data_IF_744946864109
#
_entry.id   IF_744946864109
#
_cell.length_a   1.000
_cell.length_b   1.000
_cell.length_c   1.000
_cell.angle_alpha   90.00
_cell.angle_beta   90.00
_cell.angle_gamma   90.00
#
_symmetry.space_group_name_H-M   'P 1'
#
loop_
_entity.id
_entity.type
_entity.pdbx_description
1 polymer ?
#
# COMPACT_ATOMS: atom_id res chain seq x y z
N UNK A 1 17.47 -35.82 3.55
CA UNK A 1 17.67 -34.64 3.45
C UNK A 1 15.93 -34.15 2.55
N UNK A 2 15.25 -34.51 3.47
CA UNK A 2 13.75 -33.96 3.04
C UNK A 2 13.94 -32.10 2.90
N UNK A 3 13.49 -31.81 1.72
CA UNK A 3 13.13 -30.44 1.67
C UNK A 3 12.25 -30.53 2.41
N UNK A 4 12.34 -29.53 3.29
CA UNK A 4 11.23 -28.60 4.01
C UNK A 4 10.42 -27.85 2.54
N UNK A 5 9.25 -28.22 2.65
CA UNK A 5 8.36 -27.41 1.28
C UNK A 5 8.04 -25.98 2.33
N UNK A 6 9.22 -25.19 2.11
CA UNK A 6 8.81 -24.22 2.70
C UNK A 6 7.20 -23.43 2.40
N UNK A 7 5.87 -23.40 3.45
CA UNK A 7 5.10 -23.29 3.05
C UNK A 7 4.98 -21.41 2.69
N UNK A 8 3.95 -21.73 1.62
CA UNK A 8 4.03 -20.52 0.93
C UNK A 8 3.15 -19.42 1.50
N UNK A 9 3.94 -18.64 1.90
CA UNK A 9 2.88 -17.51 2.96
C UNK A 9 2.72 -16.41 2.40
N UNK A 10 1.01 -16.18 2.34
CA UNK A 10 0.81 -15.13 1.94
C UNK A 10 1.25 -13.37 2.63
N UNK A 11 1.59 -12.85 2.19
CA UNK A 11 2.70 -12.02 3.04
C UNK A 11 1.93 -10.38 2.70
N UNK A 12 1.26 -9.53 3.54
CA UNK A 12 1.12 -8.55 3.63
C UNK A 12 -0.33 -8.60 3.28
N UNK A 13 -1.30 -7.81 3.45
CA UNK A 13 -2.52 -7.02 3.07
C UNK A 13 -2.85 -5.45 2.58
N UNK A 14 -3.57 -5.32 1.74
CA UNK A 14 -3.48 -3.86 0.79
C UNK A 14 -5.45 -3.38 1.01
N UNK A 15 -5.84 -2.59 1.22
CA UNK A 15 -6.85 -2.39 0.83
C UNK A 15 -7.40 -0.29 1.06
N UNK A 16 -7.82 -0.65 -0.10
CA UNK A 16 -8.19 1.22 -0.28
C UNK A 16 -9.52 1.54 -0.93
N UNK A 17 -10.44 2.64 -0.37
CA UNK A 17 -11.39 2.90 -0.78
C UNK A 17 -11.70 4.92 -1.15
N UNK A 18 -11.90 4.75 -2.39
CA UNK A 18 -12.35 6.44 -2.87
C UNK A 18 -13.80 6.58 -3.42
N UNK A 19 -13.88 7.86 -2.74
CA UNK A 19 -15.34 8.71 -2.78
C UNK A 19 -16.39 8.11 -1.81
N UNK A 20 -16.11 8.10 -1.02
CA UNK A 20 -16.73 7.39 0.80
C UNK A 20 -16.36 8.51 2.11
N UNK A 21 -17.49 9.14 2.42
CA UNK A 21 -17.27 9.86 3.82
C UNK A 21 -16.41 8.94 4.52
N UNK A 22 -17.16 8.14 4.80
CA UNK A 22 -16.28 7.22 5.51
C UNK A 22 -15.24 6.09 5.06
N UNK A 23 -14.05 6.45 4.50
CA UNK A 23 -13.23 5.70 3.77
C UNK A 23 -12.55 5.70 4.79
N UNK A 24 -11.81 5.96 5.90
CA UNK A 24 -10.91 5.54 7.03
C UNK A 24 -11.30 4.42 7.65
N UNK A 25 -12.41 4.21 7.92
CA UNK A 25 -13.62 3.60 8.78
C UNK A 25 -13.83 2.51 7.69
N UNK A 26 -13.84 2.34 6.86
CA UNK A 26 -13.85 1.23 6.27
C UNK A 26 -12.92 0.37 5.28
N UNK A 27 -11.27 1.54 5.45
CA UNK A 27 -10.04 0.83 5.26
C UNK A 27 -9.65 -0.03 6.62
N UNK A 28 -10.43 0.67 7.76
CA UNK A 28 -10.21 -0.41 9.08
C UNK A 28 -10.98 -1.77 8.55
N UNK A 29 -11.97 -1.44 8.56
CA UNK A 29 -12.95 -3.14 8.42
C UNK A 29 -12.22 -3.79 7.10
N UNK A 30 -12.08 -3.51 6.24
CA UNK A 30 -11.40 -4.22 5.29
C UNK A 30 -9.95 -4.82 5.38
N UNK A 31 -8.79 -4.14 6.09
CA UNK A 31 -7.85 -4.26 6.71
C UNK A 31 -8.48 -5.34 7.91
N UNK A 32 -9.03 -5.18 8.63
CA UNK A 32 -9.43 -6.33 9.31
C UNK A 32 -9.67 -7.74 8.77
N UNK A 33 -10.85 -7.51 8.06
CA UNK A 33 -10.74 -8.80 7.41
C UNK A 33 -9.20 -9.72 6.61
N UNK A 34 -8.55 -8.70 6.26
CA UNK A 34 -7.10 -9.03 5.80
C UNK A 34 -5.87 -8.98 6.91
N UNK A 35 -6.60 -9.20 8.24
CA UNK A 35 -5.62 -9.16 9.39
C UNK A 35 -5.02 -10.51 9.29
N UNK A 36 -5.06 -11.65 8.45
CA UNK A 36 -4.50 -13.35 8.05
C UNK A 36 -3.03 -12.71 7.43
N UNK A 37 -3.56 -12.09 6.92
CA UNK A 37 -2.45 -12.09 6.07
C UNK A 37 -0.85 -11.04 6.15
N UNK A 38 -1.09 -10.29 7.77
CA UNK A 38 -0.15 -9.82 8.46
C UNK A 38 -0.39 -9.22 9.77
N UNK A 39 0.50 -9.42 10.66
CA UNK A 39 -0.05 -9.16 11.78
C UNK A 39 1.40 -8.32 12.85
N UNK A 40 2.09 -8.09 12.13
CA UNK A 40 3.37 -7.28 12.70
C UNK A 40 3.64 -5.88 12.82
N UNK A 41 2.51 -5.20 11.70
CA UNK A 41 2.57 -3.55 11.75
C UNK A 41 0.79 -3.50 10.98
N UNK A 42 0.32 -2.30 11.43
CA UNK A 42 -0.43 -1.64 10.59
C UNK A 42 -0.84 -0.32 10.05
N UNK A 43 -1.11 0.17 9.16
CA UNK A 43 -1.59 1.62 8.99
C UNK A 43 -2.64 2.10 8.01
N UNK A 44 -2.91 3.48 7.85
CA UNK A 44 -4.05 3.89 7.06
C UNK A 44 -3.37 5.16 7.35
N UNK A 45 -3.67 5.23 5.98
CA UNK A 45 -3.75 6.83 5.16
C UNK A 45 -4.62 7.29 4.86
N UNK A 46 -5.55 8.44 5.47
CA UNK A 46 -6.39 9.19 4.42
C UNK A 46 -6.15 10.20 3.33
N UNK A 47 -7.04 10.71 3.02
CA UNK A 47 -6.80 12.36 1.90
C UNK A 47 -7.98 13.28 2.33
N UNK A 48 -7.85 14.08 2.81
CA UNK A 48 -8.77 15.44 2.64
C UNK A 48 -8.38 16.26 1.99
N UNK A 49 -8.61 16.19 1.13
CA UNK A 49 -8.82 17.61 -0.06
C UNK A 49 -7.46 17.72 -0.11
N UNK A 50 -6.74 16.58 -0.59
CA UNK A 50 -4.98 16.64 -1.08
C UNK A 50 -3.81 16.83 -0.13
N UNK A 51 -4.40 16.58 1.36
CA UNK A 51 -3.57 16.80 2.37
C UNK A 51 -3.35 15.08 3.11
N UNK A 52 -2.80 14.66 3.20
CA UNK A 52 -2.16 13.25 3.45
C UNK A 52 -2.25 13.27 4.93
N UNK A 53 -3.25 12.40 5.67
CA UNK A 53 -2.58 12.19 7.39
C UNK A 53 -2.97 10.60 7.24
N UNK A 54 -1.76 10.18 8.49
CA UNK A 54 -1.02 8.66 8.74
C UNK A 54 -1.45 8.65 9.93
N UNK A 55 -1.94 7.66 10.36
CA UNK A 55 -1.72 6.91 11.13
C UNK A 55 -0.72 5.30 11.07
N UNK A 56 0.03 4.91 11.80
CA UNK A 56 0.45 3.60 11.77
C UNK A 56 1.63 3.10 13.49
N UNK A 57 1.67 1.72 12.84
CA UNK A 57 2.38 1.16 14.41
C UNK A 57 2.40 -0.14 14.05
N UNK A 58 3.68 -0.63 15.14
CA UNK A 58 3.69 -2.19 15.32
C UNK A 58 2.40 -3.03 15.61
N UNK A 59 2.08 -3.89 15.59
CA UNK A 59 0.86 -5.01 16.02
C UNK A 59 -0.16 -5.15 15.19
N UNK A 60 -1.25 -5.60 15.48
CA UNK A 60 -2.30 -5.82 14.88
C UNK A 60 -3.43 -4.89 14.89
N UNK A 61 -3.99 -4.55 14.05
CA UNK A 61 -4.48 -3.47 13.27
C UNK A 61 -5.27 -2.73 14.68
N UNK A 62 -6.19 -3.89 16.06
CA UNK A 62 -6.75 -3.32 16.81
C UNK A 62 -6.10 -2.96 17.89
N UNK A 63 -4.70 -3.16 17.60
CA UNK A 63 -3.69 -2.78 18.86
C UNK A 63 -3.43 -1.06 17.85
N UNK A 64 -2.92 -0.97 17.06
CA UNK A 64 -2.44 -0.02 16.51
C UNK A 64 -3.56 1.30 16.08
N UNK A 65 -4.81 1.08 16.10
CA UNK A 65 -6.24 1.80 16.52
C UNK A 65 -7.14 1.17 17.45
N UNK A 66 -6.56 1.02 18.50
CA UNK A 66 -7.00 0.90 19.66
C UNK A 66 -7.89 1.81 20.21
N UNK A 67 -7.57 3.00 19.86
CA UNK A 67 -8.23 4.57 20.26
C UNK A 67 -9.03 4.93 19.31
N UNK A 68 -10.24 5.22 19.19
CA UNK A 68 -11.38 5.16 18.10
C UNK A 68 -10.98 6.97 17.34
N UNK A 69 -10.09 7.48 18.47
CA UNK A 69 -9.72 8.56 17.85
C UNK A 69 -9.00 9.08 17.04
N UNK A 70 -7.93 7.97 16.83
CA UNK A 70 -6.97 7.65 15.78
C UNK A 70 -7.60 7.32 14.47
N UNK A 71 -8.69 6.95 14.20
CA UNK A 71 -9.71 6.73 13.01
C UNK A 71 -10.18 8.26 12.77
N UNK A 72 -10.82 8.97 13.73
CA UNK A 72 -11.02 9.64 13.71
C UNK A 72 -10.73 10.94 12.88
N UNK A 73 -9.23 11.10 13.41
CA UNK A 73 -8.44 11.99 12.88
C UNK A 73 -8.19 11.78 11.35
N UNK A 74 -8.23 10.71 11.13
CA UNK A 74 -8.02 9.98 9.35
C UNK A 74 -9.40 10.88 8.81
N UNK A 75 -9.75 12.12 8.32
CA UNK A 75 -10.15 12.75 7.33
C UNK A 75 -10.22 12.49 5.91
N UNK A 76 -11.79 12.28 5.25
CA UNK A 76 -11.28 12.48 3.79
C UNK A 76 -12.25 11.57 3.38
N UNK A 77 -12.32 11.76 2.13
CA UNK A 77 -13.27 10.64 1.55
C UNK A 77 -12.92 9.80 0.68
N UNK A 78 -11.09 9.52 0.69
CA UNK A 78 -10.65 8.78 0.51
C UNK A 78 -10.04 7.84 1.43
N UNK A 79 -9.00 6.43 1.61
CA UNK A 79 -7.78 5.94 2.06
C UNK A 79 -7.43 5.04 1.66
N UNK A 80 -6.12 4.72 2.22
CA UNK A 80 -5.35 3.23 1.67
C UNK A 80 -4.66 2.95 3.17
N UNK A 81 -5.22 1.60 2.87
CA UNK A 81 -4.27 0.83 4.80
C UNK A 81 -3.40 -0.42 4.14
N UNK A 82 -2.28 -0.73 5.06
CA UNK A 82 -2.03 -1.80 4.64
C UNK A 82 -1.44 -2.47 6.08
N UNK A 83 -1.76 -3.79 5.94
CA UNK A 83 -1.12 -4.57 7.21
C UNK A 83 0.03 -5.81 7.24
N UNK A 84 0.79 -5.43 8.03
CA UNK A 84 2.46 -6.11 7.37
C UNK A 84 2.27 -7.32 8.37
N UNK A 85 3.61 -8.33 7.35
CA UNK A 85 3.73 -9.88 7.61
C UNK A 85 5.26 -9.27 7.30
N UNK A 86 6.32 -9.21 7.92
CA UNK A 86 7.46 -9.52 7.98
C UNK A 86 8.14 -10.35 7.98
N UNK A 87 9.09 -10.48 7.04
CA UNK A 87 10.09 -11.93 7.59
C UNK A 87 11.15 -11.77 8.38
N UNK A 88 11.79 -13.00 8.95
CA UNK A 88 12.29 -12.48 9.94
C UNK A 88 13.60 -11.58 10.13
N UNK A 89 14.12 -10.71 10.45
CA UNK A 89 14.82 -10.02 10.73
C UNK A 89 14.74 -8.50 10.00
N UNK A 90 13.63 -7.90 9.14
CA UNK A 90 13.44 -6.92 9.00
C UNK A 90 12.30 -6.02 9.97
N UNK A 91 12.26 -6.02 11.41
CA UNK A 91 11.65 -5.55 12.29
C UNK A 91 12.17 -4.10 12.54
N UNK A 92 10.91 -3.07 12.54
CA UNK A 92 11.48 -1.78 12.76
C UNK A 92 9.93 -1.21 12.27
N UNK A 93 9.50 0.10 13.22
CA UNK A 93 8.30 1.36 12.65
C UNK A 93 8.71 2.00 11.34
N UNK A 94 9.60 2.09 10.53
CA UNK A 94 10.27 2.50 9.33
C UNK A 94 9.53 1.87 8.25
N UNK A 95 9.19 0.21 8.45
CA UNK A 95 8.97 -0.37 6.99
C UNK A 95 7.47 -0.31 7.42
N UNK A 96 6.80 -0.17 7.88
CA UNK A 96 5.15 0.26 8.33
C UNK A 96 4.91 1.28 7.15
N UNK A 97 3.74 0.41 6.45
CA UNK A 97 3.17 1.33 5.44
C UNK A 97 1.51 1.65 5.66
N UNK A 98 0.95 2.05 5.00
CA UNK A 98 1.38 3.32 3.41
C UNK A 98 2.63 4.37 4.28
N UNK A 99 3.48 4.34 3.03
CA UNK A 99 4.13 5.39 3.26
C UNK A 99 4.16 6.78 2.70
N UNK A 100 3.92 8.01 3.10
CA UNK A 100 3.59 9.38 2.90
C UNK A 100 4.82 9.84 2.28
N UNK A 101 5.12 10.25 0.58
CA UNK A 101 5.74 11.50 0.15
C UNK A 101 5.44 12.58 -0.15
N UNK A 102 6.11 13.51 0.36
CA UNK A 102 5.84 15.37 0.28
C UNK A 102 6.70 15.51 -0.67
N UNK A 103 6.23 16.18 -1.71
CA UNK A 103 7.10 16.94 -2.71
C UNK A 103 6.30 18.15 -2.64
N UNK A 104 6.70 19.64 -3.56
CA UNK A 104 6.73 20.50 -4.15
C UNK A 104 5.17 20.50 -4.49
N UNK A 105 5.32 19.97 -5.44
CA UNK A 105 3.94 19.20 -6.28
C UNK A 105 2.95 18.62 -5.83
N UNK A 106 3.06 18.19 -4.31
CA UNK A 106 1.65 16.87 -4.12
C UNK A 106 2.53 16.23 -3.56
N UNK A 107 1.39 15.28 -2.67
CA UNK A 107 1.47 14.60 -1.61
C UNK A 107 1.24 13.30 -2.05
N UNK A 108 1.99 11.84 -2.26
CA UNK A 108 1.56 10.70 -2.33
C UNK A 108 1.40 9.61 -1.26
N UNK A 109 0.55 9.35 -1.06
CA UNK A 109 1.04 7.78 -0.19
C UNK A 109 1.02 6.28 -1.04
N UNK A 110 1.52 5.24 -0.14
CA UNK A 110 2.04 4.25 -1.29
C UNK A 110 1.86 3.39 -0.35
N UNK A 111 1.53 1.56 -0.81
CA UNK A 111 1.59 0.66 -0.16
C UNK A 111 1.67 -0.34 -0.72
N UNK A 112 2.59 -1.65 -0.60
CA UNK A 112 3.08 -2.50 -1.69
C UNK A 112 2.83 -4.33 -0.75
N UNK A 113 2.24 -5.27 -1.41
CA UNK A 113 2.23 -5.93 -1.04
C UNK A 113 2.95 -6.94 -2.22
N UNK A 114 4.08 -8.07 -1.77
CA UNK A 114 5.17 -8.52 -3.11
C UNK A 114 6.66 -7.98 -2.28
N UNK A 115 7.55 -8.58 -3.49
CA UNK A 115 8.39 -8.02 -3.06
C UNK A 115 9.25 -8.45 -4.90
N UNK A 116 10.60 -7.29 -4.72
CA UNK A 116 10.97 -6.77 -5.94
C UNK A 116 12.40 -7.24 -5.82
N UNK A 117 12.16 -8.35 -7.37
CA UNK A 117 13.64 -8.97 -6.57
C UNK A 117 15.25 -8.37 -7.61
N UNK A 118 14.82 -7.74 -8.33
CA UNK A 118 16.18 -6.56 -8.48
C UNK A 118 15.99 -4.99 -7.69
N UNK A 119 15.40 -4.92 -6.64
CA UNK A 119 15.18 -4.26 -5.37
C UNK A 119 16.84 -3.82 -5.19
N UNK A 120 17.90 -4.78 -4.64
CA UNK A 120 18.97 -4.71 -3.92
C UNK A 120 19.59 -3.85 -5.63
N UNK A 121 19.99 -4.06 -6.55
CA UNK A 121 20.71 -3.46 -7.89
C UNK A 121 19.77 -2.23 -7.98
N UNK A 122 18.59 -1.74 -8.02
CA UNK A 122 18.12 -0.72 -8.05
C UNK A 122 18.23 0.47 -6.88
N UNK A 123 18.15 -0.13 -5.74
CA UNK A 123 18.70 0.71 -4.77
C UNK A 123 20.13 1.29 -4.59
N UNK A 124 21.06 0.23 -4.86
CA UNK A 124 22.41 0.70 -5.27
C UNK A 124 22.84 1.98 -6.21
N UNK A 125 22.45 1.71 -7.34
CA UNK A 125 22.28 2.66 -8.15
C UNK A 125 21.60 4.22 -7.56
N UNK A 126 20.31 4.18 -7.30
CA UNK A 126 19.73 5.03 -6.90
C UNK A 126 20.58 6.10 -5.74
N UNK A 127 21.32 5.16 -4.68
CA UNK A 127 22.50 5.79 -3.70
C UNK A 127 23.48 6.82 -4.12
N UNK A 128 24.11 5.58 -5.13
CA UNK A 128 25.35 6.36 -6.36
C UNK A 128 25.15 7.44 -6.83
N UNK A 129 23.70 7.68 -7.14
CA UNK A 129 22.99 8.76 -8.13
C UNK A 129 22.54 9.77 -6.62
N UNK A 130 22.45 9.87 -5.72
CA UNK A 130 22.22 11.00 -4.44
C UNK A 130 20.75 10.36 -3.77
N UNK A 131 20.32 9.27 -3.59
CA UNK A 131 18.70 9.25 -3.47
C UNK A 131 19.78 8.85 -1.63
N UNK A 132 18.63 9.30 -1.04
CA UNK A 132 18.22 9.17 0.76
C UNK A 132 17.41 8.31 0.36
N UNK A 133 17.43 7.00 1.14
CA UNK A 133 16.44 5.80 1.76
C UNK A 133 16.16 6.23 3.38
N UNK A 134 14.57 6.20 3.60
CA UNK A 134 14.34 6.25 4.89
C UNK A 134 14.06 5.13 5.69
N UNK A 135 13.97 4.00 4.77
CA UNK A 135 13.47 2.45 5.32
C UNK A 135 14.46 1.49 4.41
N UNK A 136 14.64 0.15 4.94
CA UNK A 136 14.84 -0.78 4.53
C UNK A 136 13.55 -1.50 3.13
N UNK A 137 12.65 -0.93 2.85
CA UNK A 137 11.41 -1.53 2.09
C UNK A 137 11.86 -1.45 0.53
N UNK A 138 11.40 -2.54 -0.37
CA UNK A 138 11.73 -2.15 -1.85
C UNK A 138 10.83 -1.37 -2.43
N UNK A 139 9.52 -0.91 -1.25
CA UNK A 139 8.28 0.12 -1.95
C UNK A 139 9.05 1.58 -1.99
N UNK A 140 10.23 1.77 -1.21
CA UNK A 140 10.86 2.96 -1.17
C UNK A 140 11.37 3.34 -2.86
N UNK A 141 12.13 2.26 -3.26
CA UNK A 141 12.37 2.19 -4.47
C UNK A 141 11.45 2.47 -5.70
N UNK A 142 10.33 2.41 -5.39
CA UNK A 142 9.40 2.06 -6.91
C UNK A 142 9.04 4.02 -6.88
N UNK A 143 8.97 4.88 -5.56
CA UNK A 143 8.95 6.39 -5.45
C UNK A 143 10.30 6.98 -5.90
N UNK A 144 11.69 6.79 -5.95
CA UNK A 144 12.40 7.02 -6.18
C UNK A 144 12.60 7.11 -7.72
N UNK A 145 12.22 5.55 -8.51
CA UNK A 145 12.13 5.70 -9.52
C UNK A 145 11.22 6.61 -10.42
N UNK A 146 9.78 6.96 -9.50
CA UNK A 146 8.66 8.13 -9.80
C UNK A 146 9.59 9.54 -10.04
N UNK A 147 10.21 9.70 -9.07
CA UNK A 147 10.61 11.09 -9.14
C UNK A 147 12.10 11.57 -10.17
N UNK A 148 12.52 10.32 -10.38
CA UNK A 148 13.52 10.48 -11.35
C UNK A 148 13.28 10.76 -12.84
N UNK A 149 12.34 10.04 -13.16
CA UNK A 149 11.77 10.40 -14.33
C UNK A 149 11.36 11.37 -15.07
N UNK A 150 11.91 11.76 -15.91
CA UNK A 150 11.69 13.02 -17.10
C UNK A 150 10.16 12.44 -17.86
N UNK A 151 9.37 11.52 -17.60
CA UNK A 151 8.38 11.77 -18.13
C UNK A 151 7.09 13.17 -17.93
N UNK A 152 6.45 13.43 -18.28
CA UNK A 152 5.58 15.03 -17.98
C UNK A 152 4.35 14.68 -17.06
N UNK A 153 3.47 13.30 -17.30
CA UNK A 153 2.42 13.30 -16.54
C UNK A 153 2.75 12.22 -15.42
N UNK A 154 1.95 12.26 -14.09
CA UNK A 154 2.89 11.38 -12.49
C UNK A 154 2.10 9.74 -13.30
N UNK A 155 0.85 9.82 -14.38
CA UNK A 155 0.65 8.37 -14.72
C UNK A 155 1.97 7.54 -15.63
N UNK A 156 2.85 8.45 -16.64
CA UNK A 156 3.85 8.40 -17.25
C UNK A 156 4.94 8.08 -16.51
N UNK A 157 5.48 8.60 -15.25
CA UNK A 157 6.45 8.49 -14.48
C UNK A 157 6.09 7.29 -14.14
N UNK A 158 4.85 6.65 -13.48
CA UNK A 158 4.35 5.70 -12.50
C UNK A 158 4.94 4.37 -13.82
N UNK A 159 4.33 4.33 -15.03
CA UNK A 159 4.52 3.11 -15.85
C UNK A 159 5.97 3.44 -16.09
N UNK A 160 6.55 3.98 -16.31
CA UNK A 160 8.02 3.83 -16.33
C UNK A 160 8.82 2.86 -15.38
N UNK A 161 8.80 3.71 -14.21
CA UNK A 161 9.17 3.14 -12.86
C UNK A 161 8.65 1.30 -12.80
N UNK A 162 7.10 1.48 -13.14
CA UNK A 162 6.60 0.33 -12.85
C UNK A 162 7.25 -0.62 -14.29
N UNK A 163 7.87 -0.25 -15.27
CA UNK A 163 8.19 -1.58 -16.05
C UNK A 163 9.86 -1.45 -15.81
N UNK A 164 10.32 -0.82 -14.82
CA UNK A 164 11.70 -0.68 -14.14
C UNK A 164 11.77 -2.08 -13.19
N UNK A 165 11.02 -2.19 -12.54
CA UNK A 165 10.92 -3.19 -11.42
C UNK A 165 10.40 -4.57 -11.55
N UNK A 166 11.04 -5.50 -11.46
CA UNK A 166 10.86 -6.66 -11.54
C UNK A 166 10.60 -7.40 -10.21
N UNK A 167 9.38 -8.62 -10.02
CA UNK A 167 8.91 -9.30 -8.99
C UNK A 167 7.61 -9.81 -9.15
N UNK A 168 7.21 -10.47 -7.88
CA UNK A 168 5.73 -10.44 -7.69
C UNK A 168 5.15 -8.93 -6.84
N UNK A 169 4.21 -8.16 -7.73
CA UNK A 169 3.75 -6.86 -6.73
C UNK A 169 2.34 -6.44 -6.76
N UNK A 170 1.72 -6.56 -6.13
CA UNK A 170 0.61 -5.14 -6.00
C UNK A 170 0.81 -3.92 -5.60
N UNK A 171 0.52 -2.93 -6.14
CA UNK A 171 0.82 -1.69 -5.69
C UNK A 171 -0.67 -0.69 -5.03
N UNK A 172 -0.49 -0.17 -4.20
CA UNK A 172 -1.68 0.68 -3.90
C UNK A 172 -1.11 2.12 -3.74
N UNK A 173 -1.71 3.00 -4.63
CA UNK A 173 -1.24 4.65 -4.76
C UNK A 173 -1.74 5.45 -4.34
N UNK A 174 -1.89 6.43 -3.57
CA UNK A 174 -2.95 7.63 -3.35
C UNK A 174 -2.06 8.85 -3.75
N UNK A 175 -2.66 9.29 -4.85
CA UNK A 175 -2.29 11.02 -4.85
C UNK A 175 -3.80 11.72 -4.65
N UNK A 176 -3.65 13.46 -4.61
CA UNK A 176 -4.48 14.30 -4.82
C UNK A 176 -6.11 13.58 -5.20
N UNK A 177 -5.97 13.15 -6.63
CA UNK A 177 -6.67 12.87 -7.53
C UNK A 177 -6.93 11.83 -7.90
N UNK A 178 -6.37 10.73 -7.74
CA UNK A 178 -6.51 9.27 -7.93
C UNK A 178 -6.01 8.41 -7.08
N UNK A 179 -6.64 7.26 -6.82
CA UNK A 179 -6.16 5.61 -6.14
C UNK A 179 -6.01 4.89 -7.50
N UNK A 180 -5.08 4.28 -7.86
CA UNK A 180 -4.28 3.60 -8.61
C UNK A 180 -3.84 1.99 -7.80
N UNK A 181 -4.41 1.26 -8.69
CA UNK A 181 -3.86 -0.34 -8.29
C UNK A 181 -2.90 -0.61 -9.27
N UNK A 182 -1.61 -0.93 -9.04
CA UNK A 182 -0.76 -1.62 -10.11
C UNK A 182 -0.45 -3.11 -9.23
N UNK A 183 -0.82 -3.88 -10.30
CA UNK A 183 -0.08 -5.55 -10.62
C UNK A 183 1.12 -5.65 -11.35
N UNK A 184 1.97 -6.52 -11.04
CA UNK A 184 3.25 -7.10 -11.58
C UNK A 184 2.52 -7.85 -13.12
N UNK A 185 3.20 -8.11 -14.45
CA UNK A 185 2.86 -8.26 -15.30
C UNK A 185 2.33 -9.79 -15.47
N UNK A 186 2.45 -10.73 -14.04
CA UNK A 186 2.14 -12.21 -14.08
C UNK A 186 1.08 -11.98 -13.06
N UNK A 187 0.74 -11.52 -12.61
CA UNK A 187 -0.71 -10.90 -11.12
C UNK A 187 -0.25 -12.12 -10.01
N UNK A 188 1.11 -12.23 -9.57
CA UNK A 188 1.61 -12.66 -8.90
C UNK A 188 0.92 -12.74 -7.34
N UNK A 189 0.96 -11.65 -7.29
CA UNK A 189 0.05 -11.16 -6.10
C UNK A 189 -1.65 -10.57 -6.35
N UNK A 190 -2.18 -10.66 -5.54
CA UNK A 190 -3.58 -10.31 -5.75
C UNK A 190 -4.11 -9.06 -6.00
N UNK A 191 -5.09 -8.40 -6.20
CA UNK A 191 -5.92 -7.55 -6.26
C UNK A 191 -7.26 -7.41 -6.91
N UNK A 192 -8.13 -6.97 -6.16
CA UNK A 192 -9.78 -7.38 -6.34
C UNK A 192 -10.20 -5.62 -6.62
N UNK A 193 -11.03 -5.35 -7.57
CA UNK A 193 -11.79 -4.14 -7.84
C UNK A 193 -12.83 -4.06 -7.31
N UNK A 194 -13.50 -3.61 -6.23
CA UNK A 194 -15.24 -3.47 -6.06
C UNK A 194 -15.74 -2.38 -6.04
N UNK A 195 -16.69 -2.17 -6.27
CA UNK A 195 -17.88 -1.30 -6.13
C UNK A 195 -18.85 -0.98 -5.44
N UNK A 196 -19.19 0.22 -4.42
CA UNK A 196 -20.43 0.18 -3.46
C UNK A 196 -21.34 0.82 -4.10
N UNK A 197 -22.57 0.65 -3.53
CA UNK A 197 -23.87 1.04 -4.28
C UNK A 197 -24.20 2.34 -4.16
N UNK A 198 -23.30 3.08 -3.32
CA UNK A 198 -23.18 4.47 -3.68
C UNK A 198 -22.05 5.29 -4.55
N UNK A 199 -21.85 4.08 -5.24
CA UNK A 199 -20.88 4.87 -6.31
C UNK A 199 -19.55 4.85 -5.80
N UNK A 200 -19.23 4.57 -4.87
CA UNK A 200 -17.91 4.66 -4.27
C UNK A 200 -16.69 3.06 -4.80
N UNK A 201 -15.38 3.22 -4.98
CA UNK A 201 -15.12 2.17 -5.34
C UNK A 201 -13.76 1.88 -4.33
N UNK A 202 -13.41 0.23 -4.38
CA UNK A 202 -12.94 -0.35 -3.01
C UNK A 202 -11.69 -1.18 -4.48
N UNK A 203 -10.66 -1.49 -3.43
CA UNK A 203 -9.40 -2.30 -4.18
C UNK A 203 -9.27 -2.85 -2.86
N UNK A 204 -9.05 -4.30 -2.89
CA UNK A 204 -8.58 -5.02 -1.95
C UNK A 204 -7.88 -6.54 -2.52
N UNK A 205 -6.65 -6.82 -1.36
CA UNK A 205 -6.15 -7.70 -2.05
C UNK A 205 -7.12 -9.06 -1.91
N UNK A 206 -7.74 -9.18 -1.48
CA UNK A 206 -8.60 -10.55 -1.17
C UNK A 206 -10.64 -9.80 -1.21
N UNK A 207 -11.00 -10.83 -2.11
CA UNK A 207 -12.86 -10.33 -2.06
C UNK A 207 -13.32 -10.70 -0.49
N UNK A 208 -12.72 -11.43 0.31
CA UNK A 208 -13.86 -11.29 1.39
C UNK A 208 -13.94 -9.72 3.13
N UNK A 209 -12.00 -8.82 1.97
CA UNK A 209 -12.56 -7.57 2.32
C UNK A 209 -13.48 -6.86 1.46
N UNK A 210 -14.01 -6.78 0.45
CA UNK A 210 -15.19 -6.68 -0.12
C UNK A 210 -16.55 -6.91 0.68
N UNK A 211 -16.72 -7.82 0.53
CA UNK A 211 -18.08 -8.57 1.51
C UNK A 211 -18.16 -7.48 2.59
N UNK A 212 -16.74 -7.54 3.39
CA UNK A 212 -17.13 -7.24 4.97
C UNK A 212 -17.36 -5.61 4.37
N UNK A 213 -17.30 -4.93 3.76
CA UNK A 213 -17.55 -3.46 4.05
C UNK A 213 -18.73 -3.29 2.49
N UNK A 214 -19.47 -4.40 2.20
CA UNK A 214 -20.81 -3.81 1.26
C UNK A 214 -20.23 -3.26 -0.26
N UNK A 215 -19.28 -3.81 -1.01
CA UNK A 215 -18.45 -3.75 -2.11
C UNK A 215 -18.99 -5.10 -3.00
N UNK A 216 -19.69 -5.03 -4.24
CA UNK A 216 -19.81 -5.80 -5.46
C UNK A 216 -18.31 -5.66 -5.71
N UNK A 217 -18.02 -7.56 -6.22
CA UNK A 217 -16.58 -7.42 -6.78
C UNK A 217 -17.05 -6.76 -8.79
N UNK A 218 -16.10 -6.03 -9.03
CA UNK A 218 -15.99 -5.61 -10.36
C UNK A 218 -15.12 -6.82 -11.24
N UNK A 219 -13.67 -6.73 -11.00
CA UNK A 219 -12.75 -7.21 -11.62
C UNK A 219 -11.84 -7.82 -10.09
#
# INVERSE_FOLDING_TARGET
>A
MSAELEDIHEECGIFGVWGHPDASRLTYFGLHALQHRGQEGAGIVSNDNGHLIGHRGTGLLTQVFGDEREIERLKGDKAIGHVRYATAGSGGTDNIQPFIFRFHDGEVALCHNGNLTNCPSLRRKLEDEGAIFHSNSDTEVLMHLIRRSMQRTFMDKLKEALNTVHGGFAYLIMTEDAMIGALDPNGFRPLSLGKMKNGAYVLASETCALDVVGAELVR
#
